data_IF_316981810441
#
_entry.id   IF_316981810441
#
_cell.length_a   1.000
_cell.length_b   1.000
_cell.length_c   1.000
_cell.angle_alpha   90.00
_cell.angle_beta   90.00
_cell.angle_gamma   90.00
#
_symmetry.space_group_name_H-M   'P 1'
#
loop_
_entity.id
_entity.type
_entity.pdbx_description
1 polymer ?
#
# COMPACT_ATOMS: atom_id res chain seq x y z
N UNK A 1 -23.62 41.66 -4.00
CA UNK A 1 -22.54 41.28 -4.87
C UNK A 1 -22.31 39.79 -4.05
N UNK A 2 -22.46 38.68 -4.04
CA UNK A 2 -21.86 37.58 -3.14
C UNK A 2 -21.32 36.84 -4.24
N UNK A 3 -19.85 36.97 -4.62
CA UNK A 3 -19.68 35.78 -5.24
C UNK A 3 -19.18 34.32 -4.25
N UNK A 4 -20.09 33.72 -4.10
CA UNK A 4 -20.13 32.40 -3.51
C UNK A 4 -18.65 31.64 -4.06
N UNK A 5 -17.64 31.56 -3.27
CA UNK A 5 -16.01 30.73 -3.14
C UNK A 5 -16.38 29.30 -3.75
N UNK A 6 -16.39 29.02 -4.85
CA UNK A 6 -16.45 27.36 -5.53
C UNK A 6 -15.09 26.85 -4.49
N UNK A 7 -15.38 26.24 -3.49
CA UNK A 7 -14.13 25.35 -3.03
C UNK A 7 -14.03 24.28 -3.74
N UNK A 8 -12.53 24.66 -4.05
CA UNK A 8 -11.81 23.42 -5.17
C UNK A 8 -12.14 22.47 -4.16
N UNK A 9 -12.64 21.33 -5.04
CA UNK A 9 -12.60 19.80 -5.13
C UNK A 9 -11.41 19.53 -4.19
N UNK A 10 -11.39 18.84 -2.81
CA UNK A 10 -10.24 18.39 -2.44
C UNK A 10 -9.87 17.23 -2.67
N UNK A 11 -8.89 17.07 -3.61
CA UNK A 11 -8.52 15.53 -4.35
C UNK A 11 -7.92 14.54 -2.51
N UNK A 12 -8.20 13.78 -2.62
CA UNK A 12 -8.29 12.76 -1.44
C UNK A 12 -6.64 11.94 -1.51
N UNK A 13 -5.68 12.07 -0.90
CA UNK A 13 -4.92 11.53 -0.82
C UNK A 13 -4.81 10.38 -1.18
N UNK A 14 -5.74 8.75 -0.57
CA UNK A 14 -6.03 7.49 -0.76
C UNK A 14 -5.95 8.11 -2.24
N UNK A 15 -6.72 8.44 -3.10
CA UNK A 15 -7.14 8.19 -4.47
C UNK A 15 -5.68 8.53 -5.26
N UNK A 16 -4.91 9.49 -4.86
CA UNK A 16 -4.09 10.14 -5.28
C UNK A 16 -3.08 8.77 -4.94
N UNK A 17 -2.71 8.20 -4.03
CA UNK A 17 -2.03 7.13 -3.83
C UNK A 17 -2.23 5.65 -4.72
N UNK A 18 -3.97 5.22 -4.77
CA UNK A 18 -4.18 4.32 -5.74
C UNK A 18 -3.44 4.76 -7.54
N UNK A 19 -3.99 5.92 -7.88
CA UNK A 19 -3.16 6.46 -8.71
C UNK A 19 -1.85 6.24 -9.20
N UNK A 20 -0.61 6.53 -8.44
CA UNK A 20 0.34 6.00 -7.90
C UNK A 20 0.89 4.78 -8.19
N UNK A 21 -0.07 3.76 -7.51
CA UNK A 21 0.06 2.29 -7.70
C UNK A 21 0.12 2.09 -8.75
N UNK A 22 -1.04 2.33 -9.34
CA UNK A 22 -1.54 2.02 -11.01
C UNK A 22 -0.74 2.49 -11.80
N UNK A 23 -0.15 3.55 -12.16
CA UNK A 23 1.25 3.94 -12.77
C UNK A 23 2.19 3.03 -12.76
N UNK A 24 2.90 3.04 -11.40
CA UNK A 24 4.04 1.79 -11.39
C UNK A 24 3.98 0.87 -11.47
N UNK A 25 2.35 0.34 -11.81
CA UNK A 25 2.10 -1.62 -12.30
C UNK A 25 2.27 -2.32 -10.62
N UNK A 26 2.30 -1.97 -9.70
CA UNK A 26 1.49 -2.56 -8.27
C UNK A 26 1.15 -3.63 -8.84
N UNK A 27 1.06 -4.50 -8.61
CA UNK A 27 0.33 -5.84 -8.37
C UNK A 27 -0.56 -6.49 -7.22
N UNK A 28 0.44 -6.45 -6.12
CA UNK A 28 0.11 -6.69 -4.99
C UNK A 28 0.10 -5.86 -3.84
N UNK A 29 -1.12 -6.00 -2.80
CA UNK A 29 -1.27 -4.32 -2.10
C UNK A 29 -1.18 -5.54 -0.42
N UNK A 30 -1.01 -5.57 0.04
CA UNK A 30 -0.34 -6.34 1.60
C UNK A 30 -0.91 -5.39 2.80
N UNK A 31 -1.53 -5.83 3.54
CA UNK A 31 -2.08 -4.69 4.43
C UNK A 31 -2.63 -5.60 5.69
N UNK A 32 -2.89 -4.87 7.01
CA UNK A 32 -3.25 -4.89 8.16
C UNK A 32 -4.66 -4.12 7.92
N UNK A 33 -5.83 -4.65 8.54
CA UNK A 33 -6.97 -3.51 8.85
C UNK A 33 -6.64 -2.14 9.52
N UNK A 34 -7.01 -1.23 9.19
CA UNK A 34 -6.51 0.01 9.26
C UNK A 34 -8.17 1.27 8.62
N UNK A 35 -8.64 1.77 9.51
CA UNK A 35 -8.89 2.95 9.58
C UNK A 35 -9.15 4.37 8.37
N UNK A 36 -7.46 4.37 8.77
CA UNK A 36 -6.05 5.48 7.76
C UNK A 36 -6.08 5.05 6.62
N UNK A 37 -6.03 4.03 5.98
CA UNK A 37 -5.84 3.43 4.66
C UNK A 37 -7.14 2.85 4.26
N UNK A 38 -8.71 2.99 4.75
CA UNK A 38 -9.82 2.37 4.63
C UNK A 38 -10.34 2.17 3.21
N UNK A 39 -10.50 3.34 2.44
CA UNK A 39 -10.67 4.36 1.50
C UNK A 39 -9.79 3.38 0.44
N UNK A 40 -8.57 3.60 0.53
CA UNK A 40 -7.40 3.05 -0.23
C UNK A 40 -7.80 1.20 -0.65
N UNK A 41 -7.50 0.99 0.40
CA UNK A 41 -7.59 -0.74 0.40
C UNK A 41 -8.97 -1.26 -0.18
N UNK A 42 -10.24 -0.21 -0.23
CA UNK A 42 -11.38 -0.30 -0.96
C UNK A 42 -10.80 -0.06 -2.19
N UNK A 43 -10.00 0.93 -2.52
CA UNK A 43 -9.71 1.01 -4.00
C UNK A 43 -8.75 -0.17 -4.52
N UNK A 44 -8.02 -0.64 -4.32
CA UNK A 44 -7.50 -1.65 -4.27
C UNK A 44 -8.12 -3.23 -4.14
N UNK A 45 -8.79 -3.24 -3.31
CA UNK A 45 -10.03 -4.48 -3.72
C UNK A 45 -10.97 -4.88 -4.72
N UNK A 46 -11.62 -2.75 -4.87
CA UNK A 46 -12.20 -3.10 -6.54
C UNK A 46 -10.93 -3.31 -7.69
N UNK A 47 -10.39 -3.28 -7.60
CA UNK A 47 -9.50 -3.16 -8.96
C UNK A 47 -9.26 -4.27 -9.38
N UNK A 48 -9.82 -4.52 -10.40
CA UNK A 48 -9.51 -6.11 -11.57
C UNK A 48 -7.15 -6.13 -11.51
N UNK A 49 -6.94 -5.09 -11.40
CA UNK A 49 -5.27 -4.83 -11.90
C UNK A 49 -4.61 -5.60 -10.65
N UNK A 50 -5.10 -5.47 -9.04
CA UNK A 50 -4.25 -5.09 -8.03
C UNK A 50 -4.88 -6.79 -6.99
N UNK A 51 -4.00 -7.55 -7.04
CA UNK A 51 -4.46 -8.19 -5.80
C UNK A 51 -4.16 -7.66 -4.51
N UNK A 52 -5.53 -7.49 -3.66
CA UNK A 52 -5.36 -7.05 -2.23
C UNK A 52 -5.08 -8.21 -1.17
N UNK A 53 -4.14 -8.64 -0.51
CA UNK A 53 -3.93 -9.65 0.81
C UNK A 53 -4.07 -9.28 1.93
N UNK A 54 -4.89 -9.51 2.87
CA UNK A 54 -5.70 -9.32 4.01
C UNK A 54 -3.77 -9.67 4.80
N UNK A 55 -3.63 -9.20 5.66
CA UNK A 55 -2.21 -9.91 7.04
C UNK A 55 -2.55 -9.55 8.27
N UNK A 56 -2.16 -10.87 8.82
CA UNK A 56 -2.29 -11.00 10.25
C UNK A 56 -1.59 -9.82 11.84
N UNK A 57 -0.20 -10.08 10.94
CA UNK A 57 0.46 -8.99 10.82
C UNK A 57 1.57 -7.96 9.77
N UNK A 58 1.91 -7.32 10.19
CA UNK A 58 2.84 -6.20 8.85
C UNK A 58 3.74 -7.47 8.46
N UNK A 59 4.69 -7.74 9.51
CA UNK A 59 5.77 -8.55 9.60
C UNK A 59 5.46 -9.35 8.05
N UNK A 60 4.36 -10.57 7.75
CA UNK A 60 4.07 -11.19 6.46
C UNK A 60 4.24 -10.74 5.45
N UNK A 61 4.22 -9.33 5.80
CA UNK A 61 4.33 -8.38 3.94
C UNK A 61 5.61 -8.20 3.25
N UNK A 62 6.50 -8.53 4.09
CA UNK A 62 8.25 -8.47 3.84
C UNK A 62 8.20 -9.59 2.94
N UNK A 63 7.83 -11.45 3.18
CA UNK A 63 7.91 -12.36 3.17
C UNK A 63 7.10 -12.62 1.69
N UNK A 64 6.11 -11.54 1.55
CA UNK A 64 4.90 -11.68 0.04
C UNK A 64 5.64 -10.67 -0.56
N UNK A 65 6.30 -9.46 -0.42
CA UNK A 65 7.14 -8.57 -1.25
C UNK A 65 8.32 -9.59 -1.87
N UNK A 66 9.14 -10.08 -1.02
CA UNK A 66 10.29 -10.97 -1.48
C UNK A 66 9.48 -12.07 -2.56
N UNK A 67 8.43 -12.69 -2.54
CA UNK A 67 7.99 -13.74 -2.97
C UNK A 67 7.02 -13.01 -4.64
N UNK A 68 6.91 -11.56 -4.36
CA UNK A 68 6.23 -10.83 -5.51
C UNK A 68 7.27 -10.70 -6.61
N UNK A 69 8.72 -9.64 -5.77
CA UNK A 69 9.86 -9.75 -6.24
C UNK A 69 10.36 -10.89 -7.18
N UNK A 70 10.53 -11.98 -6.35
CA UNK A 70 10.40 -13.43 -7.38
C UNK A 70 9.83 -13.70 -8.30
N UNK A 71 8.59 -13.19 -8.58
CA UNK A 71 7.42 -13.89 -9.24
C UNK A 71 7.93 -12.37 -10.33
N UNK A 72 8.75 -11.64 -10.47
CA UNK A 72 8.76 -10.73 -11.40
C UNK A 72 7.54 -9.64 -11.12
N UNK A 73 6.83 -9.77 -10.09
CA UNK A 73 6.00 -8.58 -9.88
C UNK A 73 6.17 -7.53 -8.70
N UNK A 74 5.54 -6.56 -8.72
CA UNK A 74 5.85 -5.28 -7.69
C UNK A 74 4.65 -5.87 -6.53
N UNK A 75 5.31 -5.15 -5.38
CA UNK A 75 4.17 -5.40 -4.18
C UNK A 75 4.50 -4.24 -3.55
N UNK A 76 3.38 -3.31 -3.00
CA UNK A 76 3.23 -2.58 -1.56
C UNK A 76 2.81 -3.22 -0.60
N UNK A 77 3.31 -2.74 0.83
CA UNK A 77 2.86 -3.25 1.85
C UNK A 77 2.73 -1.94 2.72
N UNK A 78 0.80 -1.57 2.64
CA UNK A 78 0.64 -0.49 3.90
C UNK A 78 0.35 -0.52 5.15
N UNK A 79 1.53 0.16 5.75
CA UNK A 79 1.84 -0.14 7.26
C UNK A 79 1.54 0.72 7.95
N UNK A 80 0.92 0.93 9.36
CA UNK A 80 0.26 1.31 10.18
C UNK A 80 1.50 1.86 10.70
N UNK A 81 1.75 3.67 11.31
CA UNK A 81 2.62 3.72 12.29
C UNK A 81 3.47 2.80 13.34
N UNK A 82 2.54 2.58 14.06
CA UNK A 82 3.02 1.54 15.33
C UNK A 82 3.82 0.32 14.92
N UNK A 83 3.27 -0.26 13.64
CA UNK A 83 4.05 -1.38 13.27
C UNK A 83 5.30 -1.13 11.99
N UNK A 84 5.58 -0.19 12.09
CA UNK A 84 6.89 0.03 11.23
C UNK A 84 8.29 -0.40 12.10
N UNK A 85 8.02 0.18 13.78
CA UNK A 85 8.80 -0.63 14.67
C UNK A 85 8.55 -1.69 14.97
N UNK A 86 7.70 -2.59 14.58
CA UNK A 86 7.59 -4.10 14.73
C UNK A 86 8.36 -4.53 13.85
N UNK A 87 8.61 -4.00 12.99
CA UNK A 87 8.90 -4.44 11.17
C UNK A 87 10.03 -4.49 11.12
N UNK A 88 10.73 -3.95 11.88
CA UNK A 88 12.50 -3.41 11.50
C UNK A 88 12.98 -4.53 11.30
N UNK A 89 13.37 -5.56 12.17
CA UNK A 89 14.45 -6.64 12.40
C UNK A 89 13.58 -7.45 10.80
N UNK A 90 12.91 -7.49 10.40
CA UNK A 90 12.37 -8.17 9.01
C UNK A 90 13.07 -7.18 7.91
N UNK A 91 12.93 -6.07 8.42
CA UNK A 91 12.93 -5.21 6.98
C UNK A 91 14.32 -5.74 6.85
N UNK A 92 15.36 -5.43 7.32
CA UNK A 92 17.07 -5.88 7.58
C UNK A 92 16.86 -6.83 6.60
N UNK A 93 16.10 -8.20 6.35
CA UNK A 93 16.24 -9.46 5.22
C UNK A 93 16.56 -8.71 3.98
N UNK A 94 15.47 -8.02 3.38
CA UNK A 94 15.36 -7.08 1.96
C UNK A 94 17.25 -6.77 2.33
N UNK A 95 18.32 -6.32 2.69
CA UNK A 95 19.52 -5.94 2.62
C UNK A 95 20.26 -6.81 3.02
N UNK A 96 20.17 -8.13 3.62
CA UNK A 96 20.20 -9.41 3.78
C UNK A 96 20.34 -10.41 2.69
N UNK A 97 19.29 -10.16 2.05
CA UNK A 97 18.77 -11.63 0.88
C UNK A 97 18.95 -10.62 -0.62
N UNK A 98 19.06 -9.46 -0.53
CA UNK A 98 19.08 -8.60 -1.76
C UNK A 98 17.75 -8.51 -2.57
N UNK A 99 17.13 -8.51 -2.06
CA UNK A 99 15.83 -7.89 -2.10
C UNK A 99 15.43 -6.52 -2.79
N UNK A 100 14.93 -6.19 -3.63
CA UNK A 100 15.02 -4.71 -4.26
C UNK A 100 14.55 -3.78 -2.67
#
# INVERSE_FOLDING_TARGET
MNAATRAEPSVDWRDDIFDVLQAHDIRQVCHVPDAGHARLIEHCQRSNAMRTIALTTEKEGIAIAAGAWLGGQRAVLLMQSSGVGNTINLLGLAKTLRFP
#
